data_IF_318824188081
#
_entry.id   IF_318824188081
#
_cell.length_a   1.000
_cell.length_b   1.000
_cell.length_c   1.000
_cell.angle_alpha   90.00
_cell.angle_beta   90.00
_cell.angle_gamma   90.00
#
_symmetry.space_group_name_H-M   'P 1'
#
loop_
_entity.id
_entity.type
_entity.pdbx_description
1 polymer ?
#
# COMPACT_ATOMS: atom_id res chain seq x y z
N UNK A 1 6.25 1.57 17.88
CA UNK A 1 6.12 3.71 17.34
C UNK A 1 5.52 3.88 17.11
N UNK A 2 5.18 5.25 17.57
CA UNK A 2 4.64 6.71 16.64
C UNK A 2 4.90 6.87 15.18
N UNK A 3 3.68 7.78 14.66
CA UNK A 3 3.82 8.28 13.21
C UNK A 3 4.47 9.56 13.26
N UNK A 4 5.15 10.05 14.23
CA UNK A 4 6.24 10.88 14.33
C UNK A 4 7.49 10.61 14.48
N UNK A 5 7.92 9.40 15.22
CA UNK A 5 9.08 8.63 15.07
C UNK A 5 9.61 8.15 13.87
N UNK A 6 8.68 7.69 13.38
CA UNK A 6 8.77 6.77 12.07
C UNK A 6 9.30 8.08 10.94
N UNK A 7 8.42 9.24 11.19
CA UNK A 7 8.98 10.30 10.33
C UNK A 7 9.79 10.35 10.08
N UNK A 8 11.02 10.90 11.53
CA UNK A 8 11.87 11.23 11.69
C UNK A 8 13.16 9.98 11.60
N UNK A 9 13.22 8.87 11.79
CA UNK A 9 13.87 8.19 11.13
C UNK A 9 13.99 8.02 9.81
N UNK A 10 13.27 8.04 9.06
CA UNK A 10 13.09 8.33 7.53
C UNK A 10 13.43 9.05 7.11
N UNK A 11 13.74 10.39 7.57
CA UNK A 11 13.84 11.65 7.24
C UNK A 11 15.82 11.81 7.70
N UNK A 12 16.03 10.78 8.71
CA UNK A 12 17.44 10.79 8.96
C UNK A 12 18.05 9.57 8.31
N UNK A 13 17.48 8.85 7.65
CA UNK A 13 18.31 7.58 6.68
C UNK A 13 18.32 8.24 5.72
N UNK A 14 19.74 8.10 5.25
CA UNK A 14 20.33 9.10 4.33
C UNK A 14 20.21 8.67 2.65
N UNK A 15 20.20 7.20 2.44
CA UNK A 15 19.28 6.82 1.37
C UNK A 15 17.85 7.05 1.06
N UNK A 16 17.23 7.38 1.94
CA UNK A 16 15.48 7.07 1.97
C UNK A 16 15.51 8.69 1.74
N UNK A 17 16.36 9.75 2.66
CA UNK A 17 16.10 10.66 2.46
C UNK A 17 16.31 11.36 0.96
N UNK A 18 16.98 10.85 0.09
CA UNK A 18 17.32 11.37 -1.04
C UNK A 18 16.39 11.62 -2.20
N UNK A 19 15.47 10.12 -1.49
CA UNK A 19 14.14 10.05 -2.32
C UNK A 19 12.98 10.87 -1.74
N UNK A 20 12.76 11.45 -0.82
CA UNK A 20 12.03 12.24 0.16
C UNK A 20 12.03 13.68 -0.20
N UNK A 21 13.58 14.19 -0.67
CA UNK A 21 14.14 15.19 -1.16
C UNK A 21 13.39 15.50 -2.78
N UNK A 22 13.04 14.48 -3.05
CA UNK A 22 12.56 14.90 -4.53
C UNK A 22 11.06 15.01 -4.69
N UNK A 23 10.13 14.83 -3.32
CA UNK A 23 9.21 14.44 -3.01
C UNK A 23 8.49 16.16 -3.09
N UNK A 24 7.58 17.05 -4.09
CA UNK A 24 7.03 18.58 -3.77
C UNK A 24 6.61 18.38 -2.14
N UNK A 25 6.87 19.67 -1.88
CA UNK A 25 6.86 20.17 -0.43
C UNK A 25 4.84 19.95 -0.33
N UNK A 26 4.37 20.41 -1.20
CA UNK A 26 2.74 20.55 -1.40
C UNK A 26 2.59 18.85 -1.26
N UNK A 27 2.84 17.84 -1.07
CA UNK A 27 2.65 16.09 -0.99
C UNK A 27 3.17 16.12 0.11
N UNK A 28 3.75 16.81 0.85
CA UNK A 28 4.55 16.56 2.38
C UNK A 28 3.61 17.40 3.20
N UNK A 29 2.59 17.96 3.37
CA UNK A 29 2.53 19.20 4.36
C UNK A 29 2.09 18.45 5.81
N UNK A 30 1.32 17.70 5.98
CA UNK A 30 0.61 16.96 6.97
C UNK A 30 1.44 15.99 7.56
N UNK A 31 1.70 14.98 8.94
CA UNK A 31 1.92 13.84 8.96
C UNK A 31 0.91 12.77 8.14
N UNK A 32 -0.47 12.69 8.14
CA UNK A 32 -0.90 12.00 6.93
C UNK A 32 -0.40 12.05 5.80
N UNK A 33 -0.45 13.26 4.94
CA UNK A 33 0.54 13.46 3.82
C UNK A 33 2.01 12.50 3.78
N UNK A 34 2.39 12.79 4.85
CA UNK A 34 3.65 12.22 4.86
C UNK A 34 3.82 10.27 4.73
N UNK A 35 2.74 10.12 5.64
CA UNK A 35 2.77 8.46 5.27
C UNK A 35 2.16 8.14 4.49
N UNK A 36 0.96 9.15 3.47
CA UNK A 36 0.77 8.55 2.16
C UNK A 36 1.59 8.36 1.46
N UNK A 37 3.37 9.70 1.64
CA UNK A 37 4.03 9.28 0.81
C UNK A 37 5.07 8.15 0.68
N UNK A 38 5.37 7.97 2.26
CA UNK A 38 6.03 6.69 2.11
C UNK A 38 5.53 5.39 1.99
N UNK A 39 4.24 5.03 1.70
CA UNK A 39 3.77 4.01 1.58
C UNK A 39 3.92 4.20 -0.37
N UNK A 40 3.55 5.30 -0.76
CA UNK A 40 4.01 5.20 -2.24
C UNK A 40 5.30 4.54 -2.49
N UNK A 41 6.24 5.05 -1.73
CA UNK A 41 7.86 5.20 -1.66
C UNK A 41 7.99 4.08 -1.53
N UNK A 42 7.62 3.04 -1.09
CA UNK A 42 7.76 1.57 -0.69
C UNK A 42 7.74 0.60 -1.83
N UNK A 43 6.50 0.96 -2.33
CA UNK A 43 5.89 0.59 -4.01
C UNK A 43 6.94 0.87 -5.18
N UNK A 44 7.05 2.47 -5.16
CA UNK A 44 8.07 2.54 -6.48
C UNK A 44 9.51 2.05 -5.94
N UNK A 45 9.82 2.35 -4.79
CA UNK A 45 11.32 1.39 -4.86
C UNK A 45 11.36 0.12 -5.32
N UNK A 46 10.28 -1.01 -4.77
CA UNK A 46 10.04 -1.90 -4.81
C UNK A 46 10.16 -1.90 -6.78
N UNK A 47 8.82 -1.56 -7.04
CA UNK A 47 8.79 -1.67 -8.63
C UNK A 47 9.68 -1.13 -9.90
N UNK A 48 10.89 -0.06 -9.08
CA UNK A 48 12.13 0.49 -9.39
C UNK A 48 13.37 -0.93 -9.46
N UNK A 49 13.03 -2.13 -9.03
CA UNK A 49 14.64 -3.37 -8.28
C UNK A 49 14.89 -2.72 -7.15
N UNK A 50 14.80 -1.61 -6.75
CA UNK A 50 15.26 -1.67 -5.33
C UNK A 50 15.04 -2.21 -4.09
N UNK A 51 14.63 -3.30 -4.34
CA UNK A 51 13.76 -4.64 -3.43
C UNK A 51 14.31 -4.04 -2.11
N UNK A 52 15.92 -3.93 -1.62
CA UNK A 52 16.33 -3.63 -0.47
C UNK A 52 16.23 -2.47 0.32
N UNK A 53 16.13 -1.04 -0.32
CA UNK A 53 15.38 0.01 0.21
C UNK A 53 14.05 -0.22 0.19
N UNK A 54 13.14 -1.00 -0.56
CA UNK A 54 11.91 -0.86 -0.38
C UNK A 54 11.77 -1.47 0.90
N UNK A 55 12.20 -2.86 1.08
CA UNK A 55 12.12 -3.54 2.73
C UNK A 55 12.38 -2.76 3.94
N UNK A 56 14.36 -2.07 3.82
CA UNK A 56 14.39 -1.41 4.69
C UNK A 56 12.77 0.32 4.77
N UNK A 57 12.39 0.48 4.14
CA UNK A 57 10.99 1.68 4.28
C UNK A 57 10.12 0.36 4.88
N UNK A 58 9.72 -0.52 4.02
CA UNK A 58 8.65 -1.17 5.01
C UNK A 58 8.80 -1.62 6.42
N UNK A 59 10.42 -2.05 6.78
CA UNK A 59 10.63 -3.02 7.94
C UNK A 59 10.54 -1.45 9.20
N UNK A 60 10.84 -0.26 8.69
CA UNK A 60 10.22 0.99 9.57
C UNK A 60 8.66 1.24 9.81
N UNK A 61 8.34 1.15 8.49
CA UNK A 61 7.00 1.15 8.37
C UNK A 61 5.51 0.25 9.57
N UNK A 62 6.02 -0.79 9.53
CA UNK A 62 5.77 -1.99 10.42
C UNK A 62 6.12 -1.61 11.57
N UNK A 63 6.69 -1.03 12.17
CA UNK A 63 7.02 -0.80 13.27
C UNK A 63 5.65 0.05 14.01
N UNK A 64 4.78 0.80 12.88
CA UNK A 64 3.80 1.90 13.67
C UNK A 64 2.71 1.16 14.31
N UNK A 65 2.26 1.15 15.75
CA UNK A 65 1.27 0.66 15.62
C UNK A 65 0.13 1.13 15.80
N UNK A 66 -0.94 -0.02 15.53
CA UNK A 66 -2.63 0.76 15.12
C UNK A 66 -2.84 1.35 16.79
N UNK A 67 -3.80 2.65 16.63
CA UNK A 67 -3.88 3.18 17.94
C UNK A 67 -5.60 3.47 17.70
N UNK A 68 -6.21 3.22 16.49
CA UNK A 68 -7.64 3.45 16.28
C UNK A 68 -7.98 4.27 14.82
N UNK A 69 -6.58 5.01 14.49
CA UNK A 69 -6.72 6.08 13.51
C UNK A 69 -6.23 5.73 12.06
N UNK A 70 -6.97 5.12 11.07
CA UNK A 70 -6.91 4.35 9.97
C UNK A 70 -6.19 5.35 8.76
N UNK A 71 -6.36 6.82 9.25
CA UNK A 71 -5.89 7.29 8.27
C UNK A 71 -4.09 7.47 8.49
N UNK A 72 -3.69 7.11 9.40
CA UNK A 72 -2.29 7.11 9.26
C UNK A 72 -2.01 5.34 9.03
N UNK A 73 -3.12 4.60 9.83
CA UNK A 73 -2.26 3.32 10.03
C UNK A 73 -2.94 2.76 8.54
N UNK A 74 -3.56 2.86 7.36
CA UNK A 74 -4.20 2.40 6.18
C UNK A 74 -2.68 2.33 5.29
N UNK A 75 -1.93 3.37 4.88
CA UNK A 75 -0.38 3.71 4.82
C UNK A 75 0.31 2.33 5.57
N UNK A 76 0.58 2.24 6.63
CA UNK A 76 1.39 1.03 7.23
C UNK A 76 0.62 -0.05 6.87
N UNK A 77 -0.14 -0.34 7.04
CA UNK A 77 -1.32 -1.97 6.26
C UNK A 77 -0.65 -2.14 4.69
N UNK A 78 -0.92 -0.76 3.63
CA UNK A 78 -0.25 -1.29 2.69
C UNK A 78 1.23 -1.75 2.32
N UNK A 79 2.23 -1.06 3.37
CA UNK A 79 3.22 -1.08 3.05
C UNK A 79 3.31 -2.83 3.95
N UNK A 80 2.84 -3.22 4.62
CA UNK A 80 2.87 -4.15 5.08
C UNK A 80 2.15 -5.48 4.50
N UNK A 81 1.51 -5.08 3.68
CA UNK A 81 1.07 -6.07 2.05
C UNK A 81 2.02 -6.13 1.65
N UNK A 82 2.94 -5.16 1.10
CA UNK A 82 4.04 -5.51 -0.32
C UNK A 82 4.95 -6.22 0.61
N UNK A 83 5.10 -6.51 1.77
CA UNK A 83 6.13 -7.13 2.84
C UNK A 83 5.42 -8.63 2.27
N UNK A 84 5.02 -8.85 2.27
CA UNK A 84 4.13 -10.67 1.82
C UNK A 84 4.18 -10.61 0.51
N UNK A 85 4.41 -9.94 -0.27
CA UNK A 85 4.49 -10.01 -1.60
C UNK A 85 5.96 -10.10 -2.29
N UNK A 86 6.90 -9.69 -0.95
CA UNK A 86 8.26 -9.76 -1.39
C UNK A 86 8.95 -11.24 -0.42
N UNK A 87 7.87 -11.11 0.52
CA UNK A 87 8.24 -12.71 1.38
C UNK A 87 7.33 -13.04 2.24
N UNK A 88 6.70 -14.06 1.28
CA UNK A 88 5.26 -14.27 2.14
C UNK A 88 5.57 -15.28 3.15
N UNK A 89 6.48 -16.31 3.09
CA UNK A 89 6.55 -17.16 4.75
C UNK A 89 7.12 -15.91 5.72
N UNK A 90 7.62 -15.26 5.46
CA UNK A 90 8.46 -14.18 6.54
C UNK A 90 7.17 -13.57 6.92
N UNK A 91 6.40 -12.74 6.50
CA UNK A 91 5.23 -11.30 6.27
C UNK A 91 4.14 -12.33 6.97
N UNK A 92 3.30 -13.61 6.31
CA UNK A 92 1.94 -13.27 5.86
C UNK A 92 1.54 -13.72 7.52
N UNK A 93 1.62 -14.48 7.91
CA UNK A 93 0.86 -14.25 9.65
C UNK A 93 0.83 -13.23 10.57
N UNK A 94 2.31 -12.49 10.78
CA UNK A 94 2.03 -11.31 11.10
C UNK A 94 1.22 -9.86 10.73
N UNK A 95 1.49 -10.23 9.17
CA UNK A 95 0.66 -9.16 8.46
C UNK A 95 -1.48 -9.18 9.15
N UNK A 96 -0.92 -10.23 8.80
CA UNK A 96 -2.78 -10.85 8.62
C UNK A 96 -3.21 -10.30 10.10
N UNK A 97 -2.58 -10.96 10.66
CA UNK A 97 -2.90 -10.85 12.63
C UNK A 97 -3.05 -9.70 12.93
N UNK A 98 -2.12 -8.40 11.92
CA UNK A 98 -2.42 -7.21 12.78
C UNK A 98 -3.57 -6.73 12.10
N UNK A 99 -3.71 -6.93 10.50
CA UNK A 99 -4.65 -6.13 9.93
C UNK A 99 -6.37 -7.00 10.82
N UNK A 100 -6.40 -8.72 11.32
CA UNK A 100 -7.81 -8.91 12.25
C UNK A 100 -7.50 -7.92 13.66
N UNK A 101 -6.38 -7.64 14.30
CA UNK A 101 -6.42 -7.08 15.25
C UNK A 101 -6.98 -5.43 15.06
N UNK A 102 -6.47 -4.62 13.80
CA UNK A 102 -6.94 -3.69 13.68
C UNK A 102 -8.60 -3.13 13.31
N UNK A 103 -9.02 -4.40 12.89
CA UNK A 103 -10.89 -4.78 12.44
C UNK A 103 -11.46 -5.30 13.61
N UNK A 104 -10.81 -5.52 14.84
CA UNK A 104 -11.17 -5.56 16.42
C UNK A 104 -11.05 -4.64 17.13
N UNK A 105 -10.39 -4.02 17.14
CA UNK A 105 -10.23 -3.01 17.70
C UNK A 105 -11.51 -1.91 18.19
N UNK A 106 -11.60 -1.53 19.36
CA UNK A 106 -12.57 -0.55 20.00
C UNK A 106 -14.10 -1.30 20.12
N UNK A 107 -15.10 -0.41 20.28
CA UNK A 107 -16.30 -0.61 20.09
C UNK A 107 -16.85 -1.51 19.24
N UNK A 108 -18.42 -2.32 20.20
CA UNK A 108 -18.82 -3.56 19.32
C UNK A 108 -19.49 -2.95 18.11
N UNK A 109 -19.71 -1.33 18.01
CA UNK A 109 -20.36 -0.98 16.61
C UNK A 109 -19.13 -0.67 15.84
N UNK A 110 -18.01 -0.14 15.85
CA UNK A 110 -17.01 -0.05 15.21
C UNK A 110 -16.15 -1.30 14.31
N UNK A 111 -16.95 -2.03 15.33
CA UNK A 111 -16.00 -3.56 14.98
C UNK A 111 -16.42 -4.07 13.97
N UNK A 112 -18.28 -4.07 14.20
CA UNK A 112 -19.45 -4.44 13.05
C UNK A 112 -19.15 -3.89 12.15
N UNK A 113 -18.93 -2.54 12.20
CA UNK A 113 -18.55 -1.75 10.65
C UNK A 113 -17.44 -2.00 10.13
N UNK A 114 -16.27 -2.40 10.31
CA UNK A 114 -15.13 -2.51 10.41
C UNK A 114 -15.09 -4.31 9.22
N UNK A 115 -15.76 -5.00 9.89
CA UNK A 115 -16.01 -6.68 9.43
C UNK A 115 -16.72 -6.08 8.57
N UNK A 116 -18.08 -5.44 8.69
CA UNK A 116 -18.93 -5.96 7.29
C UNK A 116 -17.91 -5.05 5.57
N UNK A 117 -17.34 -4.06 6.12
CA UNK A 117 -16.17 -3.70 5.22
C UNK A 117 -15.12 -4.45 4.83
N UNK A 118 -14.41 -5.11 5.53
CA UNK A 118 -13.65 -6.46 5.18
C UNK A 118 -14.28 -7.50 4.46
N UNK A 119 -15.37 -8.20 4.77
CA UNK A 119 -16.23 -8.54 3.91
C UNK A 119 -16.68 -8.48 2.13
N UNK A 120 -16.98 -7.25 2.67
CA UNK A 120 -17.29 -6.81 1.11
C UNK A 120 -16.39 -6.71 0.56
N UNK A 121 -14.90 -5.68 0.69
CA UNK A 121 -13.72 -6.68 0.16
C UNK A 121 -13.05 -7.97 -0.59
N UNK A 122 -14.07 -9.19 0.12
CA UNK A 122 -13.71 -10.41 0.04
C UNK A 122 -14.39 -11.37 -1.03
N UNK A 123 -15.48 -10.14 -1.53
CA UNK A 123 -16.39 -10.69 -2.21
C UNK A 123 -15.90 -9.64 -3.61
N UNK A 124 -14.88 -9.15 -4.30
CA UNK A 124 -14.33 -8.07 -5.16
C UNK A 124 -14.83 -6.90 -5.07
N UNK A 125 -15.99 -6.76 -4.67
CA UNK A 125 -17.19 -5.22 -4.49
C UNK A 125 -16.03 -4.03 -5.05
N UNK A 126 -14.74 -3.57 -4.11
CA UNK A 126 -14.06 -2.60 -4.35
C UNK A 126 -13.16 -2.65 -5.33
N UNK A 127 -12.87 -4.15 -5.56
CA UNK A 127 -11.99 -4.32 -6.76
C UNK A 127 -12.49 -4.03 -8.53
N UNK A 128 -13.77 -3.94 -8.37
CA UNK A 128 -14.43 -3.93 -9.24
C UNK A 128 -14.72 -2.24 -9.66
N UNK A 129 -15.08 -1.71 -8.83
CA UNK A 129 -14.73 -0.26 -8.64
C UNK A 129 -13.68 0.58 -8.75
N UNK A 130 -12.61 -0.01 -8.32
CA UNK A 130 -11.36 0.21 -8.67
C UNK A 130 -10.77 0.72 -10.40
N UNK A 131 -11.09 -0.67 -10.58
CA UNK A 131 -11.41 -1.08 -12.18
C UNK A 131 -12.19 -0.14 -13.02
N UNK A 132 -13.11 0.18 -12.84
CA UNK A 132 -14.38 1.39 -13.17
C UNK A 132 -13.53 2.69 -12.96
N UNK A 133 -13.02 2.91 -11.94
CA UNK A 133 -12.31 4.21 -11.97
C UNK A 133 -10.96 4.55 -13.31
N UNK A 134 -9.97 3.28 -13.20
CA UNK A 134 -9.15 2.78 -14.07
C UNK A 134 -9.51 3.21 -15.43
N UNK A 135 -10.65 2.65 -16.15
CA UNK A 135 -11.20 2.74 -17.37
C UNK A 135 -11.62 3.72 -17.31
N UNK A 136 -12.08 4.90 -16.68
CA UNK A 136 -12.55 6.35 -16.74
C UNK A 136 -11.16 7.05 -16.99
N UNK A 137 -9.78 7.17 -16.20
CA UNK A 137 -8.66 7.73 -16.78
C UNK A 137 -8.20 8.24 -17.84
N UNK A 138 -8.02 8.96 -18.43
CA UNK A 138 -7.85 9.38 -19.97
C UNK A 138 -6.33 9.98 -19.85
N UNK A 139 -5.81 10.04 -19.27
CA UNK A 139 -4.19 10.11 -19.01
C UNK A 139 -3.49 8.94 -18.70
N UNK A 140 -2.73 8.32 -19.25
CA UNK A 140 -1.70 7.02 -18.72
C UNK A 140 -0.92 7.76 -17.22
N UNK A 141 -0.54 8.67 -17.07
CA UNK A 141 -0.57 9.09 -15.86
C UNK A 141 -1.30 8.88 -14.44
N UNK A 142 -2.31 8.94 -14.52
CA UNK A 142 -3.78 8.68 -14.04
C UNK A 142 -3.57 7.23 -14.02
N UNK A 143 -3.48 6.54 -15.07
CA UNK A 143 -4.37 5.17 -15.17
C UNK A 143 -2.81 4.60 -14.44
N UNK A 144 -1.67 5.02 -14.01
CA UNK A 144 -0.28 4.65 -13.19
C UNK A 144 -0.99 4.42 -11.73
N UNK A 145 -0.98 5.78 -11.47
CA UNK A 145 -1.72 5.69 -10.22
C UNK A 145 -2.55 5.52 -9.62
N UNK A 146 -4.05 5.21 -10.45
CA UNK A 146 -4.96 4.29 -10.03
C UNK A 146 -4.15 2.91 -10.25
N UNK A 147 -3.65 2.15 -10.77
CA UNK A 147 -3.23 1.21 -10.77
C UNK A 147 -2.43 0.62 -10.07
N UNK A 148 -1.52 1.83 -9.17
CA UNK A 148 -1.28 1.33 -7.72
C UNK A 148 -2.24 1.15 -6.34
N UNK A 149 -3.12 1.77 -6.95
CA UNK A 149 -4.18 1.66 -6.04
C UNK A 149 -4.75 0.21 -6.12
N UNK A 150 -5.09 0.09 -7.16
CA UNK A 150 -5.48 -1.38 -7.45
C UNK A 150 -4.72 -2.76 -6.46
N UNK A 151 -3.24 -2.33 -7.15
CA UNK A 151 -2.33 -2.76 -6.45
C UNK A 151 -2.34 -3.32 -5.12
N UNK A 152 -2.77 -2.19 -4.43
CA UNK A 152 -2.89 -2.29 -2.78
C UNK A 152 -4.06 -2.97 -2.08
N UNK A 153 -5.07 -3.05 -3.17
CA UNK A 153 -6.58 -3.44 -2.70
C UNK A 153 -6.06 -5.25 -3.27
N UNK A 154 -5.15 -5.61 -4.12
CA UNK A 154 -5.18 -6.68 -4.80
C UNK A 154 -4.43 -7.56 -3.52
N UNK A 155 -3.04 -6.85 -3.36
CA UNK A 155 -2.80 -7.31 -2.03
C UNK A 155 -3.50 -7.77 -0.42
N UNK A 156 -4.09 -7.15 -0.36
CA UNK A 156 -5.55 -7.04 0.80
C UNK A 156 -5.78 -8.44 0.43
N UNK A 157 -6.30 -8.15 -0.98
CA UNK A 157 -7.26 -9.94 -1.15
C UNK A 157 -6.70 -11.00 -0.57
N UNK A 158 -5.28 -10.68 -1.51
CA UNK A 158 -4.33 -12.11 -1.38
C UNK A 158 -4.04 -12.27 -0.14
N UNK A 159 -3.85 -11.48 0.84
CA UNK A 159 -3.56 -12.04 2.71
C UNK A 159 -4.56 -12.27 3.30
N UNK A 160 -5.67 -12.37 2.61
CA UNK A 160 -7.18 -13.09 3.02
C UNK A 160 -7.50 -14.36 1.59
N UNK A 161 -6.76 -14.67 1.05
CA UNK A 161 -6.94 -15.56 -0.09
C UNK A 161 -7.82 -16.85 0.17
N UNK A 162 -7.76 -17.50 1.32
CA UNK A 162 -8.31 -18.92 1.83
C UNK A 162 -10.32 -18.07 2.08
N UNK A 163 -10.76 -16.98 2.33
CA UNK A 163 -11.75 -16.29 2.89
C UNK A 163 -12.21 -15.59 1.04
N UNK A 164 -11.53 -15.45 0.52
CA UNK A 164 -12.13 -15.13 -1.09
C UNK A 164 -13.48 -15.71 -1.24
N UNK A 165 -14.53 -15.03 -1.95
CA UNK A 165 -15.62 -14.74 -2.56
C UNK A 165 -15.62 -14.99 -4.18
N UNK A 166 -14.34 -14.64 -4.52
CA UNK A 166 -14.25 -14.27 -5.94
C UNK A 166 -13.25 -15.38 -6.33
N UNK A 167 -12.30 -15.74 -7.65
CA UNK A 167 -11.16 -16.54 -7.85
C UNK A 167 -9.86 -16.36 -7.59
N UNK A 168 -9.53 -17.02 -7.03
CA UNK A 168 -7.87 -16.40 -6.44
C UNK A 168 -7.02 -16.42 -7.68
N UNK A 169 -6.86 -17.14 -9.13
CA UNK A 169 -6.59 -17.22 -9.78
C UNK A 169 -6.80 -16.16 -10.44
N UNK A 170 -8.18 -15.12 -10.49
CA UNK A 170 -8.01 -14.31 -10.93
C UNK A 170 -7.06 -13.13 -10.05
N UNK A 171 -7.53 -12.93 -9.03
CA UNK A 171 -6.21 -11.71 -8.17
C UNK A 171 -5.03 -12.14 -8.57
N UNK A 172 -4.93 -13.28 -8.46
CA UNK A 172 -2.98 -14.08 -8.19
C UNK A 172 -2.37 -12.89 -9.83
N UNK A 173 -3.50 -13.06 -10.88
CA UNK A 173 -3.12 -12.83 -12.42
C UNK A 173 -2.78 -11.29 -12.57
N UNK A 174 -3.54 -10.85 -11.71
CA UNK A 174 -4.16 -9.25 -12.08
C UNK A 174 -3.15 -8.66 -11.33
N UNK A 175 -2.62 -9.33 -9.87
CA UNK A 175 -1.35 -8.68 -9.30
C UNK A 175 0.13 -8.68 -10.13
N UNK A 176 0.14 -9.92 -10.88
CA UNK A 176 1.00 -10.05 -11.65
C UNK A 176 1.13 -9.24 -13.00
N UNK A 177 -0.40 -9.28 -13.62
CA UNK A 177 0.18 -8.20 -15.00
C UNK A 177 -0.47 -6.62 -14.44
N UNK A 178 -0.36 -5.83 -12.72
CA UNK A 178 -0.62 -4.74 -12.59
C UNK A 178 0.73 -4.56 -12.38
N UNK A 179 1.92 -5.17 -11.60
CA UNK A 179 2.99 -4.75 -11.16
C UNK A 179 4.13 -5.36 -12.54
N UNK A 180 3.54 -5.98 -13.36
CA UNK A 180 4.02 -5.95 -14.93
C UNK A 180 4.24 -4.70 -15.91
N UNK A 181 3.17 -4.21 -15.59
CA UNK A 181 2.82 -2.90 -16.42
C UNK A 181 3.62 -1.36 -15.58
N UNK A 182 3.41 -1.48 -14.12
CA UNK A 182 3.64 -0.42 -13.65
C UNK A 182 5.05 -0.54 -13.59
N UNK A 183 5.97 -1.78 -13.61
CA UNK A 183 7.26 -1.72 -13.56
C UNK A 183 7.93 -1.11 -15.42
N UNK A 184 7.25 -1.47 -16.05
CA UNK A 184 7.28 -1.46 -17.52
C UNK A 184 7.36 0.13 -18.07
N UNK A 185 6.12 0.81 -17.24
CA UNK A 185 6.02 2.04 -17.03
C UNK A 185 7.16 2.80 -16.34
N UNK A 186 7.71 2.61 -15.47
CA UNK A 186 8.34 2.99 -14.23
C UNK A 186 9.83 2.66 -15.21
N UNK A 187 10.23 1.64 -16.19
CA UNK A 187 11.57 1.86 -16.40
C UNK A 187 11.63 2.38 -18.03
N UNK A 188 10.47 2.96 -18.53
CA UNK A 188 9.97 4.04 -19.65
C UNK A 188 10.11 4.88 -19.55
N UNK A 189 9.62 5.38 -18.25
CA UNK A 189 8.74 6.99 -18.16
C UNK A 189 9.68 7.33 -17.18
N UNK A 190 10.07 6.62 -16.22
CA UNK A 190 10.65 6.78 -14.76
C UNK A 190 9.61 7.08 -13.70
N UNK A 191 9.82 7.41 -12.62
CA UNK A 191 9.15 7.60 -11.77
C UNK A 191 8.42 8.80 -11.09
N UNK A 192 9.23 9.78 -11.59
CA UNK A 192 9.20 11.19 -11.19
C UNK A 192 7.51 11.63 -11.91
N UNK A 193 6.46 11.62 -12.51
CA UNK A 193 5.34 11.91 -12.92
C UNK A 193 4.19 11.31 -12.07
N UNK A 194 4.82 9.79 -11.24
CA UNK A 194 3.93 9.71 -10.70
C UNK A 194 3.77 9.81 -8.94
N UNK A 195 2.32 10.10 -8.72
CA UNK A 195 2.74 10.16 -7.19
C UNK A 195 3.52 9.40 -6.19
N UNK A 196 3.85 10.21 -5.06
CA UNK A 196 4.08 11.14 -4.69
C UNK A 196 5.03 12.43 -5.30
N UNK A 197 5.56 11.95 -6.34
CA UNK A 197 7.01 13.10 -6.90
C UNK A 197 6.11 14.38 -8.13
N UNK A 198 4.86 14.04 -8.29
CA UNK A 198 4.54 14.84 -9.21
C UNK A 198 3.28 16.48 -8.56
#
# INVERSE_FOLDING_TARGET
MNVKELIEEVENDAELVSYLNLVPKKNKKTQMDAMHVLNRLSYILYLSDNTALAQSMIDKMVQVDFDGDYRYWEPVQNSALLAILIDEEKYLTQVRDRILYALNYGDEVSVFGKRKVHKRFLTGFRLNSLQTELEKAKDEVSQMNKRMGILFHLLYLKAFSNELEIDRDLVNNEIQSTILILRDYILINGFKQLYPFK
#
